data_IF_800624746394
#
_entry.id   IF_800624746394
#
_cell.length_a   1.000
_cell.length_b   1.000
_cell.length_c   1.000
_cell.angle_alpha   90.00
_cell.angle_beta   90.00
_cell.angle_gamma   90.00
#
_symmetry.space_group_name_H-M   'P 1'
#
loop_
_entity.id
_entity.type
_entity.pdbx_description
1 polymer ?
#
# COMPACT_ATOMS: atom_id res chain seq x y z
N UNK A 1 -5.36 -4.26 26.52
CA UNK A 1 -4.49 -3.21 25.83
C UNK A 1 -3.36 -4.26 24.92
N UNK A 2 -3.47 -3.80 23.56
CA UNK A 2 -2.33 -4.37 22.52
C UNK A 2 -1.13 -4.02 22.99
N UNK A 3 -0.71 -5.01 22.94
CA UNK A 3 0.70 -5.09 22.98
C UNK A 3 2.22 -4.99 21.89
N UNK A 4 2.32 -3.70 21.53
CA UNK A 4 3.31 -3.80 20.57
C UNK A 4 4.84 -3.28 20.57
N UNK A 5 5.45 -3.82 21.24
CA UNK A 5 7.16 -3.78 21.99
C UNK A 5 7.95 -2.72 21.06
N UNK A 6 7.57 -3.47 19.65
CA UNK A 6 8.57 -2.51 18.30
C UNK A 6 7.89 -1.13 17.95
N UNK A 7 6.58 -0.91 17.63
CA UNK A 7 6.22 0.22 17.40
C UNK A 7 6.34 1.13 18.71
N UNK A 8 5.90 0.62 19.82
CA UNK A 8 6.42 1.54 21.03
C UNK A 8 7.91 2.31 21.15
N UNK A 9 8.99 1.62 20.94
CA UNK A 9 10.34 1.77 21.12
C UNK A 9 10.28 2.56 19.86
N UNK A 10 9.93 2.29 18.24
CA UNK A 10 9.98 3.24 17.06
C UNK A 10 9.33 4.97 17.58
N UNK A 11 8.33 4.75 18.38
CA UNK A 11 7.31 5.84 19.00
C UNK A 11 8.48 6.78 19.64
N UNK A 12 9.19 5.92 20.89
CA UNK A 12 10.25 6.99 21.55
C UNK A 12 11.19 7.10 21.51
N UNK A 13 11.05 6.75 20.06
CA UNK A 13 12.92 7.14 19.24
C UNK A 13 12.31 8.39 18.19
N UNK A 14 10.92 8.75 17.94
CA UNK A 14 10.25 9.55 16.86
C UNK A 14 9.71 10.63 17.37
N UNK A 15 9.78 11.76 16.35
CA UNK A 15 8.33 12.61 16.77
C UNK A 15 7.51 12.21 16.61
N UNK A 16 6.81 12.41 17.62
CA UNK A 16 4.97 11.82 17.87
C UNK A 16 3.94 13.59 16.82
N UNK A 17 3.22 12.91 16.17
CA UNK A 17 2.36 13.89 15.92
C UNK A 17 0.76 13.50 16.53
N UNK A 18 0.61 14.18 17.31
CA UNK A 18 -0.32 13.83 18.34
C UNK A 18 -1.84 14.54 17.46
N UNK A 19 -2.08 15.32 16.71
CA UNK A 19 -3.07 16.01 16.01
C UNK A 19 -2.87 15.92 14.99
N UNK A 20 -2.15 14.51 14.42
CA UNK A 20 -2.68 14.16 12.72
C UNK A 20 -3.98 13.77 12.51
N UNK A 21 -4.87 14.61 11.53
CA UNK A 21 -6.06 14.17 10.71
C UNK A 21 -5.93 13.17 9.46
N UNK A 22 -6.58 12.44 8.83
CA UNK A 22 -6.92 11.95 7.76
C UNK A 22 -8.11 11.63 7.33
N UNK A 23 -8.30 11.48 6.18
CA UNK A 23 -9.91 11.28 5.33
C UNK A 23 -10.73 9.66 6.35
N UNK A 24 -11.56 9.77 6.66
CA UNK A 24 -12.62 8.82 7.04
C UNK A 24 -12.86 7.88 6.20
N UNK A 25 -11.72 7.33 4.89
CA UNK A 25 -11.84 6.36 4.21
C UNK A 25 -10.90 5.98 3.30
N UNK A 26 -10.36 5.07 3.12
CA UNK A 26 -9.06 4.22 2.53
C UNK A 26 -8.63 4.75 1.17
N UNK A 27 -9.66 5.24 -0.01
CA UNK A 27 -8.53 5.57 -0.98
C UNK A 27 -8.42 7.32 -0.83
N UNK A 28 -9.55 7.83 -0.61
CA UNK A 28 -9.20 9.63 -0.05
C UNK A 28 -8.08 9.43 1.17
N UNK A 29 -7.71 9.01 2.19
CA UNK A 29 -6.43 9.25 2.52
C UNK A 29 -5.40 8.79 2.10
N UNK A 30 -5.10 7.62 1.24
CA UNK A 30 -3.85 7.28 0.74
C UNK A 30 -3.82 8.26 -0.79
N UNK A 31 -4.85 8.64 -1.10
CA UNK A 31 -4.85 9.79 -2.09
C UNK A 31 -4.07 11.23 -1.90
N UNK A 32 -4.46 11.80 -0.26
CA UNK A 32 -4.06 12.90 0.70
C UNK A 32 -2.43 12.65 0.94
N UNK A 33 -2.11 11.20 1.20
CA UNK A 33 -0.83 11.02 2.05
C UNK A 33 -0.05 10.74 0.86
N UNK A 34 -0.01 9.95 -0.61
CA UNK A 34 0.67 10.16 -1.57
C UNK A 34 0.95 11.52 -2.54
N UNK A 35 0.31 12.28 -2.16
CA UNK A 35 0.17 13.48 -3.02
C UNK A 35 0.14 14.94 -2.26
N UNK A 36 0.47 14.29 -0.61
CA UNK A 36 0.12 15.97 -0.30
C UNK A 36 -1.03 17.50 -0.22
N UNK A 37 -1.78 16.58 -1.08
CA UNK A 37 -2.98 17.42 -0.95
C UNK A 37 -4.36 16.46 -0.91
N UNK A 38 -5.20 17.49 0.02
CA UNK A 38 -6.21 16.73 -0.18
C UNK A 38 -6.98 16.17 -0.72
N UNK A 39 -7.35 15.16 -0.49
CA UNK A 39 -8.16 13.77 -1.41
C UNK A 39 -9.03 14.20 -2.60
N UNK A 40 -9.95 15.34 -2.27
CA UNK A 40 -10.94 15.88 -3.08
C UNK A 40 -10.46 16.48 -4.37
N UNK A 41 -8.87 17.41 -4.24
CA UNK A 41 -8.73 18.12 -4.68
C UNK A 41 -8.35 16.74 -5.86
N UNK A 42 -7.81 15.83 -5.64
CA UNK A 42 -6.69 14.91 -6.67
C UNK A 42 -7.91 13.97 -7.25
N UNK A 43 -9.08 14.10 -7.12
CA UNK A 43 -10.33 13.25 -7.55
C UNK A 43 -10.39 11.92 -6.81
N UNK A 44 -10.06 11.90 -5.74
CA UNK A 44 -10.19 10.74 -4.98
C UNK A 44 -10.99 11.20 -3.72
N UNK A 45 -12.42 10.45 -3.67
CA UNK A 45 -13.48 11.24 -2.80
C UNK A 45 -14.60 10.14 -2.23
N UNK A 46 -13.99 8.89 -2.68
CA UNK A 46 -14.95 7.48 -2.27
C UNK A 46 -14.38 6.20 -2.38
N UNK A 47 -14.51 5.09 -2.30
CA UNK A 47 -13.51 3.64 -2.35
C UNK A 47 -13.68 3.12 -3.70
N UNK A 48 -15.10 3.40 -4.02
CA UNK A 48 -15.79 2.30 -5.20
C UNK A 48 -16.31 3.54 -6.08
N UNK A 49 -16.67 2.54 -7.61
CA UNK A 49 -17.37 3.40 -8.57
C UNK A 49 -16.14 4.54 -9.09
N UNK A 50 -14.91 3.99 -9.65
CA UNK A 50 -14.21 4.98 -9.62
C UNK A 50 -14.14 6.12 -8.86
N UNK A 51 -14.81 6.59 -8.14
CA UNK A 51 -14.79 7.39 -7.41
C UNK A 51 -13.16 7.34 -6.15
N UNK A 52 -12.55 6.40 -6.64
CA UNK A 52 -11.37 6.39 -6.31
C UNK A 52 -9.79 6.32 -6.60
N UNK A 53 -10.29 6.54 -8.31
CA UNK A 53 -9.00 6.95 -9.09
C UNK A 53 -8.52 7.97 -8.90
N UNK A 54 -6.97 7.97 -8.90
CA UNK A 54 -5.93 9.19 -8.52
C UNK A 54 -6.16 10.09 -9.84
N UNK A 55 -6.79 11.28 -10.25
CA UNK A 55 -6.78 11.88 -11.86
C UNK A 55 -4.81 11.61 -12.08
N UNK A 56 -4.75 11.51 -13.25
CA UNK A 56 -3.58 11.34 -14.05
C UNK A 56 -2.82 12.13 -13.95
N UNK A 57 -2.64 13.43 -13.82
CA UNK A 57 -1.98 14.55 -13.39
C UNK A 57 -1.45 15.16 -11.97
N UNK A 58 -1.95 14.32 -11.28
CA UNK A 58 -1.70 14.27 -9.86
C UNK A 58 -0.25 13.37 -9.53
N UNK A 59 1.14 14.38 -9.07
CA UNK A 59 2.33 13.76 -8.93
C UNK A 59 2.43 12.87 -7.37
N UNK A 60 2.65 11.65 -7.18
CA UNK A 60 3.27 11.14 -5.72
C UNK A 60 4.13 11.67 -5.72
N UNK A 61 4.31 11.01 -3.97
CA UNK A 61 5.53 10.72 -3.57
C UNK A 61 6.90 10.15 -4.10
N UNK A 62 5.95 8.44 -4.77
CA UNK A 62 6.89 8.08 -5.30
C UNK A 62 7.47 8.44 -6.84
N UNK A 63 6.72 9.15 -7.50
CA UNK A 63 6.73 10.10 -8.79
C UNK A 63 8.25 10.85 -8.26
N UNK A 64 8.13 11.66 -7.41
CA UNK A 64 9.09 12.76 -6.92
C UNK A 64 10.68 11.80 -6.84
N UNK A 65 10.28 10.62 -5.81
CA UNK A 65 11.30 10.01 -5.25
C UNK A 65 12.41 9.36 -6.21
N UNK A 66 11.16 8.49 -7.11
CA UNK A 66 11.81 7.65 -8.13
C UNK A 66 12.72 8.60 -9.29
N UNK A 67 12.23 9.55 -9.68
CA UNK A 67 12.65 10.88 -10.68
C UNK A 67 14.27 11.24 -10.00
N UNK A 68 14.15 10.98 -8.45
CA UNK A 68 15.52 11.60 -7.38
C UNK A 68 16.62 10.87 -7.15
N UNK A 69 16.20 9.07 -8.04
CA UNK A 69 17.33 8.09 -7.94
C UNK A 69 16.86 7.27 -6.80
N UNK A 70 15.71 7.26 -5.85
CA UNK A 70 15.26 6.64 -5.03
C UNK A 70 14.64 5.06 -5.50
N UNK A 71 14.93 3.65 -5.16
CA UNK A 71 14.35 2.64 -5.75
C UNK A 71 12.79 2.84 -4.82
N UNK A 72 12.12 2.59 -5.56
CA UNK A 72 10.64 2.60 -4.61
C UNK A 72 9.72 1.58 -4.90
N UNK A 73 9.22 1.02 -3.88
CA UNK A 73 8.34 0.20 -3.95
C UNK A 73 7.36 -0.11 -3.48
N UNK A 74 6.03 -0.60 -3.40
CA UNK A 74 4.97 -0.93 -2.68
C UNK A 74 4.27 -2.41 -2.31
N UNK A 75 4.04 -2.27 -0.97
CA UNK A 75 3.80 -4.02 -0.48
C UNK A 75 2.08 -4.02 -0.09
N UNK A 76 1.36 -4.72 -0.34
CA UNK A 76 0.03 -4.93 -0.15
C UNK A 76 -1.47 -3.58 -0.72
N UNK A 77 -1.83 -3.15 0.08
CA UNK A 77 -3.05 -2.36 -0.68
C UNK A 77 -2.73 -1.22 -1.23
N UNK A 78 -3.26 -0.86 -2.81
CA UNK A 78 -3.34 0.11 -3.69
C UNK A 78 -4.38 1.35 -3.62
N UNK A 79 -5.33 0.27 -4.26
CA UNK A 79 -6.77 1.39 -4.03
C UNK A 79 -7.00 2.57 -4.86
N UNK A 80 -5.93 2.82 -5.64
CA UNK A 80 -6.55 3.98 -6.19
C UNK A 80 -6.21 4.14 -7.86
N UNK A 81 -6.55 2.77 -8.06
CA UNK A 81 -7.11 2.57 -9.50
C UNK A 81 -5.98 1.36 -9.99
N UNK A 82 -6.62 0.80 -10.69
CA UNK A 82 -6.44 -0.44 -11.67
C UNK A 82 -6.40 -0.78 -12.94
N UNK A 83 -6.67 -0.25 -13.56
CA UNK A 83 -6.03 0.37 -14.96
C UNK A 83 -5.00 1.31 -15.13
N UNK A 84 -4.23 0.85 -16.46
CA UNK A 84 -3.71 2.19 -16.90
C UNK A 84 -4.39 3.38 -17.19
N UNK A 85 -3.94 4.55 -16.60
CA UNK A 85 -2.81 5.12 -16.04
C UNK A 85 -2.93 5.43 -14.59
N UNK A 86 -3.72 4.77 -13.67
CA UNK A 86 -3.93 4.85 -12.33
C UNK A 86 -3.27 3.31 -11.82
N UNK A 87 -2.50 2.51 -12.44
CA UNK A 87 -1.61 1.23 -11.59
C UNK A 87 -0.52 1.96 -10.48
N UNK A 88 -0.46 1.09 -9.53
CA UNK A 88 1.06 1.39 -8.94
C UNK A 88 1.96 1.60 -9.36
N UNK A 89 2.54 0.73 -10.33
CA UNK A 89 3.61 1.36 -11.49
C UNK A 89 3.46 2.66 -12.72
N UNK A 90 2.05 2.83 -13.00
CA UNK A 90 2.12 4.13 -13.11
C UNK A 90 2.12 5.14 -12.64
N UNK A 91 2.36 5.13 -11.16
CA UNK A 91 2.08 6.23 -10.22
C UNK A 91 3.46 5.87 -9.66
N UNK A 92 4.60 5.89 -10.14
CA UNK A 92 6.23 5.58 -9.67
C UNK A 92 6.68 4.64 -8.50
N UNK A 93 5.86 3.59 -8.70
CA UNK A 93 6.52 2.27 -7.60
C UNK A 93 7.31 1.82 -8.83
N UNK A 94 8.51 1.40 -8.65
CA UNK A 94 9.48 0.44 -9.69
C UNK A 94 9.28 -0.72 -9.76
N UNK A 95 9.02 -1.08 -7.93
CA UNK A 95 8.76 -2.44 -7.21
C UNK A 95 7.15 -2.61 -7.08
N UNK A 96 6.42 -3.63 -7.10
CA UNK A 96 5.32 -3.94 -6.55
C UNK A 96 4.70 -5.38 -5.96
N UNK A 97 3.88 -5.57 -5.00
CA UNK A 97 3.66 -6.50 -4.77
C UNK A 97 2.15 -6.12 -4.04
N UNK A 98 1.25 -6.46 -4.42
CA UNK A 98 -0.16 -5.72 -4.33
C UNK A 98 -1.26 -6.30 -4.89
N UNK A 99 -2.27 -6.19 -4.04
CA UNK A 99 -3.94 -6.26 -4.13
C UNK A 99 -4.43 -5.37 -4.95
N UNK A 100 -5.16 -5.18 -5.99
CA UNK A 100 -5.43 -3.78 -6.07
C UNK A 100 -6.92 -2.76 -5.46
N UNK A 101 -7.37 -4.11 -4.93
CA UNK A 101 -8.76 -3.75 -4.06
C UNK A 101 -8.81 -3.35 -2.89
N UNK A 102 -10.31 -2.75 -2.44
CA UNK A 102 -10.33 -1.86 -0.95
C UNK A 102 -9.77 -3.43 -0.23
N UNK A 103 -10.15 -4.81 -0.32
CA UNK A 103 -10.02 -5.21 0.93
C UNK A 103 -9.30 -6.58 -0.11
N UNK A 104 -8.40 -7.70 0.62
CA UNK A 104 -8.05 -8.97 -0.01
C UNK A 104 -9.28 -9.55 -0.89
N UNK A 105 -9.76 -10.34 -1.81
CA UNK A 105 -11.06 -10.88 -2.17
C UNK A 105 -11.87 -9.62 -2.12
N UNK A 106 -11.76 -8.86 -1.62
CA UNK A 106 -13.01 -7.65 -3.12
C UNK A 106 -12.32 -7.63 -4.64
N UNK A 107 -13.32 -7.50 -5.65
CA UNK A 107 -13.41 -7.15 -6.85
C UNK A 107 -12.32 -5.46 -6.80
N UNK A 108 -11.35 -5.34 -7.68
CA UNK A 108 -10.94 -6.47 -8.84
C UNK A 108 -9.62 -7.14 -8.35
N UNK A 109 -9.88 -7.35 -6.71
CA UNK A 109 -8.75 -8.88 -6.21
C UNK A 109 -8.90 -9.94 -7.22
N UNK A 110 -7.89 -10.75 -7.17
CA UNK A 110 -7.81 -11.91 -7.47
C UNK A 110 -9.24 -12.84 -7.26
N UNK A 111 -9.55 -13.90 -8.16
CA UNK A 111 -10.41 -14.54 -7.98
C UNK A 111 -9.61 -15.75 -6.45
N UNK A 112 -10.52 -15.45 -5.80
CA UNK A 112 -10.90 -16.67 -4.81
C UNK A 112 -9.52 -16.60 -3.43
N UNK A 113 -8.55 -14.83 -3.56
CA UNK A 113 -8.34 -14.68 -2.39
C UNK A 113 -9.12 -14.40 -1.52
N UNK A 114 -8.48 -14.78 -0.01
CA UNK A 114 -8.80 -14.82 1.18
C UNK A 114 -7.73 -14.42 2.36
N UNK A 115 -7.23 -14.12 2.27
CA UNK A 115 -6.29 -13.80 3.05
C UNK A 115 -4.94 -14.96 3.38
N UNK A 116 -4.89 -16.35 2.91
CA UNK A 116 -4.30 -16.98 3.11
C UNK A 116 -3.83 -18.14 1.61
N UNK A 117 -2.49 -17.65 1.41
CA UNK A 117 -2.28 -18.96 0.47
C UNK A 117 -2.40 -17.96 -1.00
N UNK A 118 -2.71 -17.11 -1.21
CA UNK A 118 -3.54 -15.74 -1.97
C UNK A 118 -2.39 -15.83 -3.36
N UNK A 119 -2.97 -15.18 -4.11
CA UNK A 119 -2.11 -14.60 -5.29
C UNK A 119 -2.40 -13.21 -6.17
N UNK A 120 -1.36 -12.46 -5.66
CA UNK A 120 -0.90 -11.49 -5.67
C UNK A 120 0.00 -10.83 -7.20
N UNK A 121 -0.33 -9.68 -7.15
CA UNK A 121 0.21 -8.74 -9.00
C UNK A 121 1.92 -8.52 -8.56
N UNK A 122 2.86 -9.37 -8.97
CA UNK A 122 4.38 -8.67 -8.43
C UNK A 122 4.72 -8.67 -9.90
N UNK A 123 4.88 -6.87 -9.76
CA UNK A 123 5.66 -6.19 -11.27
C UNK A 123 4.90 -6.75 -12.71
N UNK A 124 3.20 -6.85 -12.30
CA UNK A 124 2.74 -6.47 -13.73
C UNK A 124 2.15 -8.27 -14.23
N UNK A 125 2.40 -9.62 -13.25
CA UNK A 125 2.45 -10.78 -12.98
C UNK A 125 1.87 -11.45 -11.65
N UNK A 126 0.47 -12.29 -12.22
CA UNK A 126 0.23 -13.09 -10.81
C UNK A 126 1.27 -14.03 -10.30
N UNK A 127 1.02 -13.83 -9.49
CA UNK A 127 2.02 -15.02 -8.40
C UNK A 127 1.29 -15.22 -7.06
N UNK A 128 1.34 -17.26 -7.23
CA UNK A 128 0.92 -17.57 -5.89
C UNK A 128 1.46 -17.66 -4.66
N UNK A 129 1.62 -16.79 -3.41
CA UNK A 129 2.29 -16.86 -2.35
C UNK A 129 1.37 -17.88 -1.35
N UNK A 130 2.19 -18.33 -0.22
CA UNK A 130 2.00 -19.29 0.92
C UNK A 130 1.82 -18.50 2.15
N UNK A 131 1.06 -18.57 2.82
CA UNK A 131 0.95 -18.33 4.25
C UNK A 131 -0.01 -16.77 4.22
N UNK A 132 -0.16 -16.16 5.24
CA UNK A 132 -1.02 -15.32 5.93
C UNK A 132 -0.37 -13.91 4.85
N UNK A 133 -1.38 -13.00 4.30
CA UNK A 133 -1.35 -12.03 3.58
C UNK A 133 -0.33 -11.00 4.15
N UNK A 134 -0.58 -10.72 5.39
CA UNK A 134 0.34 -9.39 6.02
C UNK A 134 1.83 -9.89 6.24
N UNK A 135 2.06 -10.82 6.30
CA UNK A 135 3.60 -11.77 6.78
C UNK A 135 4.08 -11.48 5.01
N UNK A 136 3.11 -11.88 4.51
CA UNK A 136 3.93 -11.77 2.82
C UNK A 136 4.51 -10.30 2.50
N UNK A 137 3.38 -9.41 2.98
CA UNK A 137 4.10 -8.19 2.37
C UNK A 137 4.89 -7.53 3.14
N UNK A 138 5.57 -7.86 4.71
CA UNK A 138 6.52 -7.86 5.58
C UNK A 138 7.73 -8.49 4.64
N UNK A 139 7.81 -9.76 4.36
CA UNK A 139 8.64 -10.62 3.99
C UNK A 139 8.97 -10.16 2.66
N UNK A 140 8.40 -9.87 1.58
CA UNK A 140 8.78 -9.15 0.41
C UNK A 140 9.14 -8.01 0.41
N UNK A 141 8.81 -6.96 1.47
CA UNK A 141 9.52 -5.87 1.33
C UNK A 141 10.71 -5.99 2.16
N UNK A 142 11.01 -6.30 3.33
CA UNK A 142 12.39 -7.25 3.86
C UNK A 142 13.20 -7.36 2.89
N UNK A 143 12.73 -8.48 2.02
CA UNK A 143 13.72 -8.77 0.89
C UNK A 143 13.65 -7.34 -0.18
N UNK A 144 13.37 -7.05 -0.32
CA UNK A 144 13.57 -5.50 -0.98
C UNK A 144 14.52 -4.38 -0.35
N UNK A 145 14.28 -4.20 0.71
CA UNK A 145 15.10 -3.35 1.52
C UNK A 145 16.55 -3.80 1.57
N UNK A 146 16.51 -5.27 1.87
CA UNK A 146 17.94 -6.08 2.16
C UNK A 146 18.75 -6.04 0.34
N UNK A 147 17.94 -6.25 -0.45
CA UNK A 147 18.93 -5.81 -1.62
C UNK A 147 18.81 -4.69 -2.21
N UNK A 148 18.29 -3.55 -1.53
CA UNK A 148 18.38 -2.42 -1.97
C UNK A 148 19.00 -1.31 -0.57
N UNK A 149 19.66 -2.00 0.62
CA UNK A 149 20.35 -1.33 1.87
C UNK A 149 21.38 -0.58 1.69
N UNK A 150 22.06 -0.15 0.09
CA UNK A 150 23.21 0.24 0.03
C UNK A 150 22.88 1.80 -1.14
N UNK A 151 21.74 2.01 -1.46
CA UNK A 151 21.12 3.07 -2.20
C UNK A 151 19.59 3.31 -1.42
N UNK A 152 19.70 5.17 -1.63
CA UNK A 152 18.41 5.31 -1.24
C UNK A 152 17.25 4.79 -2.00
N UNK A 153 16.05 4.33 -1.30
CA UNK A 153 14.85 3.49 -1.14
C UNK A 153 13.74 4.09 -0.84
N UNK A 154 12.58 3.79 -1.44
CA UNK A 154 11.17 4.38 -0.55
C UNK A 154 10.56 2.81 -0.59
N UNK A 155 10.14 2.37 0.41
CA UNK A 155 9.71 0.91 0.62
C UNK A 155 8.04 1.11 1.18
N UNK A 156 6.71 1.64 0.66
CA UNK A 156 5.68 2.10 0.93
C UNK A 156 4.89 0.43 1.72
N UNK A 157 4.67 -0.12 2.61
CA UNK A 157 4.39 -1.01 3.25
C UNK A 157 2.56 -0.62 3.58
N UNK A 158 1.79 -1.25 2.87
CA UNK A 158 0.48 -0.75 3.32
C UNK A 158 -0.33 -1.94 3.37
N UNK A 159 -0.40 -2.44 4.63
CA UNK A 159 -1.34 -3.24 4.69
C UNK A 159 -2.41 -3.55 4.93
N UNK A 160 -3.26 -4.66 4.33
CA UNK A 160 -5.11 -4.72 4.71
C UNK A 160 -5.23 -4.67 6.00
N UNK A 161 -4.80 -5.06 7.01
CA UNK A 161 -4.89 -5.41 7.86
C UNK A 161 -5.01 -4.12 8.73
N UNK A 162 -6.24 -3.32 9.52
CA UNK A 162 -6.95 -3.89 10.52
C UNK A 162 -8.32 -3.79 9.48
N UNK A 163 -8.21 -4.07 7.91
CA UNK A 163 -9.62 -3.86 7.34
C UNK A 163 -10.19 -5.27 7.83
N UNK A 164 -11.58 -5.45 7.76
CA UNK A 164 -12.51 -6.84 7.57
C UNK A 164 -12.30 -7.38 6.46
N UNK A 165 -12.71 -8.90 6.27
CA UNK A 165 -13.00 -9.37 7.59
C UNK A 165 -11.42 -9.34 8.54
N UNK A 166 -12.04 -9.65 9.65
CA UNK A 166 -10.64 -9.68 10.84
C UNK A 166 -10.49 -10.94 10.47
N UNK A 167 -9.60 -12.24 10.00
CA UNK A 167 -8.63 -13.17 9.77
C UNK A 167 -7.47 -12.56 10.10
N UNK A 168 -6.89 -13.78 10.87
CA UNK A 168 -5.79 -13.85 11.51
C UNK A 168 -5.16 -15.29 11.51
N UNK A 169 -3.86 -15.54 11.47
CA UNK A 169 -3.27 -17.19 11.81
C UNK A 169 -4.02 -17.71 13.15
N UNK A 170 -4.42 -19.39 12.95
CA UNK A 170 -4.13 -19.89 14.45
C UNK A 170 -2.69 -19.79 14.74
N UNK A 171 -3.08 -19.09 16.41
CA UNK A 171 -1.45 -19.77 16.89
C UNK A 171 -0.93 -21.22 17.17
#
# INVERSE_FOLDING_TARGET
SIHTPNIDKLRNESILLDNFHVDPTCSPTRAALLTGRYSNRTGVWHTVQERNLLREREITLADILSKNGYKTAIFGKWHLGHNYPYRAQDRGFGYHVIHSAGGVGQAPDYWGNDYFDDTYLVNGTYQKFKGFCTDIWFDEAIKFIKENKNKPFFAYISTNAPHGPFYCPNN
#
